data_IF_880944211252
#
_entry.id   IF_880944211252
#
_cell.length_a   1.000
_cell.length_b   1.000
_cell.length_c   1.000
_cell.angle_alpha   90.00
_cell.angle_beta   90.00
_cell.angle_gamma   90.00
#
_symmetry.space_group_name_H-M   'P 1'
#
loop_
_entity.id
_entity.type
_entity.pdbx_description
1 polymer ?
#
# COMPACT_ATOMS: atom_id res chain seq x y z
N UNK A 1 10.40 18.49 1.44
CA UNK A 1 8.72 18.09 1.27
C UNK A 1 9.05 16.99 2.84
N UNK A 2 10.05 15.74 2.37
CA UNK A 2 10.18 14.70 3.37
C UNK A 2 10.28 14.94 4.52
N UNK A 3 11.56 16.15 4.19
CA UNK A 3 12.04 16.43 5.66
C UNK A 3 11.12 17.31 6.54
N UNK A 4 10.41 18.02 5.94
CA UNK A 4 9.10 18.62 7.10
C UNK A 4 8.29 18.18 7.12
N UNK A 5 7.99 16.69 7.02
CA UNK A 5 7.22 15.35 6.91
C UNK A 5 8.07 14.86 8.33
N UNK A 6 9.24 14.82 8.30
CA UNK A 6 10.23 13.90 9.35
C UNK A 6 10.13 15.10 10.65
N UNK A 7 10.46 16.36 10.26
CA UNK A 7 10.60 17.49 11.18
C UNK A 7 8.48 17.49 12.62
N UNK A 8 8.31 17.57 11.32
CA UNK A 8 6.97 17.18 11.96
C UNK A 8 6.27 16.29 12.77
N UNK A 9 7.53 14.96 12.81
CA UNK A 9 7.00 13.64 13.50
C UNK A 9 5.67 12.70 13.23
N UNK A 10 5.40 13.56 11.66
CA UNK A 10 5.02 12.19 10.80
C UNK A 10 5.63 11.34 10.04
N UNK A 11 7.06 11.03 9.74
CA UNK A 11 7.82 10.21 9.81
C UNK A 11 8.68 9.97 10.25
N UNK A 12 9.05 8.83 10.54
CA UNK A 12 10.35 8.27 10.73
C UNK A 12 11.02 7.47 10.12
N UNK A 13 12.66 8.05 9.96
CA UNK A 13 13.31 7.55 9.66
C UNK A 13 13.98 6.14 10.23
N UNK A 14 13.79 4.74 9.60
CA UNK A 14 14.19 3.59 10.05
C UNK A 14 15.37 3.36 8.86
N UNK A 15 16.75 2.35 9.72
CA UNK A 15 17.59 2.06 9.03
C UNK A 15 17.75 0.40 9.19
N UNK A 16 17.82 -0.30 7.86
CA UNK A 16 17.70 -1.57 7.90
C UNK A 16 18.71 -2.22 9.30
N UNK A 17 19.03 -3.16 9.89
CA UNK A 17 20.01 -4.12 10.64
C UNK A 17 20.14 -4.97 9.66
N UNK A 18 20.84 -6.23 10.31
CA UNK A 18 21.16 -7.22 9.67
C UNK A 18 20.31 -8.05 9.43
N UNK A 19 19.11 -8.42 10.36
CA UNK A 19 18.17 -9.30 9.60
C UNK A 19 17.29 -8.35 9.01
N UNK A 20 16.85 -7.13 8.88
CA UNK A 20 16.03 -6.37 7.86
C UNK A 20 17.11 -6.88 6.25
N UNK A 21 18.30 -5.98 6.47
CA UNK A 21 19.41 -6.73 5.43
C UNK A 21 19.03 -8.07 4.65
N UNK A 22 19.10 -9.37 5.52
CA UNK A 22 18.68 -10.40 5.12
C UNK A 22 17.64 -11.05 4.28
N UNK A 23 16.37 -10.40 4.96
CA UNK A 23 15.17 -10.28 4.58
C UNK A 23 14.91 -9.72 3.26
N UNK A 24 15.78 -8.36 2.88
CA UNK A 24 15.67 -7.64 1.69
C UNK A 24 16.46 -8.49 0.27
N UNK A 25 17.59 -8.97 0.93
CA UNK A 25 18.00 -9.82 0.17
C UNK A 25 17.38 -10.81 -0.59
N UNK A 26 16.66 -11.51 0.09
CA UNK A 26 16.05 -12.83 -0.03
C UNK A 26 14.98 -12.60 -1.42
N UNK A 27 14.44 -11.35 -0.89
CA UNK A 27 13.39 -10.27 -1.83
C UNK A 27 13.85 -9.73 -3.06
N UNK A 28 15.23 -9.61 -3.48
CA UNK A 28 15.58 -8.91 -4.63
C UNK A 28 16.27 -9.59 -5.40
N UNK A 29 17.06 -10.78 -5.05
CA UNK A 29 17.53 -11.96 -5.47
C UNK A 29 17.42 -13.10 -5.59
N UNK A 30 17.02 -13.25 -6.93
CA UNK A 30 16.49 -14.97 -7.60
C UNK A 30 15.63 -14.86 -9.16
N UNK A 31 15.02 -15.61 -9.28
CA UNK A 31 13.85 -15.62 -10.08
C UNK A 31 12.96 -14.29 -10.02
N UNK A 32 12.82 -13.64 -11.18
CA UNK A 32 12.34 -12.41 -11.31
C UNK A 32 10.48 -12.54 -11.13
N UNK A 33 9.99 -13.83 -10.92
CA UNK A 33 8.65 -13.76 -11.04
C UNK A 33 9.00 -13.89 -9.13
N UNK A 34 9.78 -14.40 -8.45
CA UNK A 34 9.82 -13.71 -6.97
C UNK A 34 10.89 -13.64 -6.32
N UNK A 35 11.32 -12.02 -7.06
CA UNK A 35 12.07 -11.28 -6.65
C UNK A 35 10.58 -10.28 -6.70
N UNK A 36 11.24 -8.89 -5.81
CA UNK A 36 10.17 -7.79 -5.85
C UNK A 36 11.29 -6.57 -6.82
N UNK A 37 10.78 -4.99 -7.12
CA UNK A 37 11.66 -4.00 -6.63
C UNK A 37 12.31 -3.92 -5.41
N UNK A 38 13.38 -2.83 -5.01
CA UNK A 38 13.90 -2.38 -4.07
C UNK A 38 12.51 -1.68 -3.01
N UNK A 39 11.89 -1.01 -3.78
CA UNK A 39 10.68 0.09 -2.83
C UNK A 39 10.10 -1.00 -1.92
N UNK A 40 9.42 -2.19 -2.57
CA UNK A 40 8.65 -3.13 -2.04
C UNK A 40 9.33 -4.42 -1.45
N UNK A 41 10.65 -4.43 -1.60
CA UNK A 41 11.41 -5.21 -0.84
C UNK A 41 11.87 -4.94 0.56
N UNK A 42 12.38 -3.77 0.76
CA UNK A 42 12.56 -3.05 1.74
C UNK A 42 11.04 -2.41 2.88
N UNK A 43 10.26 -2.34 2.07
CA UNK A 43 9.03 -2.17 3.01
C UNK A 43 8.84 -3.39 3.65
N UNK A 44 8.73 -4.82 3.19
CA UNK A 44 8.51 -5.98 4.13
C UNK A 44 9.67 -6.42 4.84
N UNK A 45 10.82 -6.06 4.39
CA UNK A 45 12.03 -6.41 4.85
C UNK A 45 12.26 -5.34 6.45
N UNK A 46 11.80 -3.69 6.71
CA UNK A 46 11.35 -2.85 7.39
C UNK A 46 10.63 -3.49 8.05
N UNK A 47 8.90 -3.66 7.58
CA UNK A 47 8.13 -4.07 8.84
C UNK A 47 8.35 -5.53 9.44
N UNK A 48 9.39 -6.47 8.99
CA UNK A 48 9.69 -7.48 9.74
C UNK A 48 10.59 -7.45 10.55
N UNK A 49 11.43 -6.67 10.66
CA UNK A 49 12.31 -6.42 11.51
C UNK A 49 12.05 -5.49 12.75
N UNK A 50 10.82 -4.29 12.16
CA UNK A 50 9.95 -3.81 13.44
C UNK A 50 9.23 -4.88 13.75
N UNK A 51 8.89 -5.40 13.67
CA UNK A 51 7.14 -6.31 13.84
C UNK A 51 6.08 -5.34 13.82
N UNK A 52 6.19 -4.41 12.61
CA UNK A 52 5.09 -4.02 12.21
C UNK A 52 4.17 -4.15 10.95
N UNK A 53 3.33 -3.34 10.41
CA UNK A 53 2.21 -3.08 9.19
C UNK A 53 2.68 -3.17 7.89
N UNK A 54 3.01 -4.11 7.07
CA UNK A 54 3.38 -3.68 5.50
C UNK A 54 2.25 -3.11 4.82
N UNK A 55 2.51 -1.77 4.67
CA UNK A 55 1.26 -1.40 3.69
C UNK A 55 1.67 -1.57 1.86
N UNK A 56 0.83 -3.03 1.26
CA UNK A 56 1.45 -3.02 0.11
C UNK A 56 0.08 -2.97 -0.92
N UNK A 57 0.48 -2.10 -1.90
CA UNK A 57 -0.86 -2.49 -2.85
C UNK A 57 -1.03 -3.23 -4.35
N UNK A 58 0.99 -4.01 -4.24
CA UNK A 58 1.10 -4.53 -5.58
C UNK A 58 1.00 -6.06 -5.24
N UNK A 59 0.21 -6.38 -6.81
CA UNK A 59 -0.21 -8.10 -6.18
C UNK A 59 0.84 -9.17 -6.45
N UNK A 60 2.45 -8.55 -6.75
CA UNK A 60 3.03 -9.72 -6.88
C UNK A 60 3.47 -9.96 -5.11
N UNK A 61 3.87 -8.44 -4.67
CA UNK A 61 4.49 -8.11 -3.24
C UNK A 61 3.25 -8.95 -2.44
N UNK A 62 2.61 -8.72 -2.34
CA UNK A 62 1.23 -9.37 -1.84
C UNK A 62 1.25 -10.78 -1.40
N UNK A 63 1.32 -11.34 -2.99
CA UNK A 63 1.42 -12.85 -3.38
C UNK A 63 2.82 -13.45 -2.45
N UNK A 64 4.20 -13.02 -2.78
CA UNK A 64 5.21 -13.24 -2.11
C UNK A 64 5.27 -12.95 -0.56
N UNK A 65 4.80 -12.06 -0.21
CA UNK A 65 4.62 -11.87 1.30
C UNK A 65 3.70 -13.10 2.10
N UNK A 66 2.43 -13.16 1.08
CA UNK A 66 1.92 -14.39 1.71
C UNK A 66 2.42 -16.08 1.84
N UNK A 67 3.42 -15.95 0.74
CA UNK A 67 4.00 -17.11 0.65
C UNK A 67 4.93 -17.32 1.66
N UNK A 68 5.62 -16.59 1.67
CA UNK A 68 7.12 -16.56 2.04
C UNK A 68 6.96 -16.12 3.88
N UNK A 69 6.48 -15.30 4.26
CA UNK A 69 5.95 -14.23 5.40
C UNK A 69 4.30 -14.81 6.24
N UNK A 70 3.88 -15.17 5.94
CA UNK A 70 2.47 -15.63 6.82
C UNK A 70 2.55 -15.04 7.78
N UNK A 71 3.19 -14.38 9.02
CA UNK A 71 2.67 -14.06 9.84
C UNK A 71 2.62 -12.90 10.16
N UNK A 72 3.57 -12.01 8.44
CA UNK A 72 3.95 -10.31 8.91
C UNK A 72 2.30 -10.44 8.34
N UNK A 73 1.76 -8.89 9.36
CA UNK A 73 0.75 -8.28 8.98
C UNK A 73 0.52 -7.39 7.94
N UNK A 74 -0.47 -7.65 6.94
CA UNK A 74 -0.26 -6.78 5.52
C UNK A 74 -1.80 -5.96 5.15
N UNK A 75 -1.43 -4.75 4.79
CA UNK A 75 -3.05 -3.83 4.28
C UNK A 75 -2.45 -3.81 3.29
N UNK A 76 -3.78 -3.38 2.49
CA UNK A 76 -3.79 -2.26 1.14
C UNK A 76 -3.50 -0.75 1.59
N UNK A 77 -2.98 0.40 0.72
CA UNK A 77 -3.88 1.62 1.18
C UNK A 77 -5.46 1.55 1.33
N UNK A 78 -6.18 1.22 0.71
CA UNK A 78 -7.67 1.20 0.97
C UNK A 78 -7.54 0.47 2.06
N UNK A 79 -7.87 -0.79 2.36
CA UNK A 79 -8.09 -1.13 3.66
C UNK A 79 -7.45 -0.23 4.91
N UNK A 80 -6.67 0.32 4.24
CA UNK A 80 -6.45 2.20 5.95
C UNK A 80 -6.95 2.74 5.60
N UNK A 81 -7.07 3.37 4.21
CA UNK A 81 -8.40 4.50 4.26
C UNK A 81 -9.74 4.21 4.57
N UNK A 82 -10.15 3.03 4.54
CA UNK A 82 -11.42 2.11 5.18
C UNK A 82 -11.62 2.58 6.82
N UNK A 83 -10.78 2.93 7.48
CA UNK A 83 -10.81 2.42 8.93
C UNK A 83 -11.31 3.92 9.45
N UNK A 84 -12.32 4.12 10.26
CA UNK A 84 -13.01 5.42 10.34
C UNK A 84 -12.41 6.61 11.10
N UNK A 85 -11.08 5.99 11.65
CA UNK A 85 -10.04 7.07 12.36
C UNK A 85 -9.79 8.19 10.90
N UNK A 86 -9.72 7.32 9.78
CA UNK A 86 -8.80 8.06 8.48
C UNK A 86 -9.42 9.06 8.03
N UNK A 87 -11.15 8.35 8.00
CA UNK A 87 -12.10 9.41 6.93
C UNK A 87 -12.94 10.57 8.11
N UNK A 88 -12.50 10.16 9.35
CA UNK A 88 -13.11 11.00 10.59
C UNK A 88 -12.10 12.36 10.30
N UNK A 89 -10.57 11.86 10.24
CA UNK A 89 -9.47 12.87 10.47
C UNK A 89 -9.58 13.74 9.19
N UNK A 90 -9.60 13.22 8.01
CA UNK A 90 -9.74 14.14 6.89
C UNK A 90 -10.83 14.76 6.51
N UNK A 91 -12.06 14.52 7.25
CA UNK A 91 -13.22 15.05 6.66
C UNK A 91 -13.70 14.39 5.33
N UNK A 92 -15.05 14.72 5.08
CA UNK A 92 -15.59 13.89 3.98
C UNK A 92 -15.49 14.35 2.47
N UNK A 93 -15.14 16.01 2.26
CA UNK A 93 -14.60 16.36 1.10
C UNK A 93 -13.10 16.54 0.81
N UNK A 94 -11.91 16.18 1.86
CA UNK A 94 -10.82 16.10 1.88
C UNK A 94 -10.43 14.65 1.39
N UNK A 95 -11.76 13.71 1.89
CA UNK A 95 -11.28 12.38 1.65
C UNK A 95 -11.42 11.97 0.34
N UNK A 96 -12.69 12.09 -0.47
CA UNK A 96 -13.01 12.01 -1.35
C UNK A 96 -11.60 12.58 -2.49
N UNK A 97 -11.34 13.39 -2.63
CA UNK A 97 -10.17 14.35 -3.40
C UNK A 97 -8.81 13.76 -3.00
N UNK A 98 -8.40 13.25 -1.65
CA UNK A 98 -7.29 12.55 -1.26
C UNK A 98 -7.36 10.92 -2.22
N UNK A 99 -8.80 10.39 -2.17
CA UNK A 99 -8.61 8.84 -3.01
C UNK A 99 -8.62 8.88 -4.15
N UNK A 100 -9.07 10.17 -5.19
CA UNK A 100 -9.56 9.88 -6.56
C UNK A 100 -7.36 10.95 -6.59
N UNK A 101 -6.80 11.52 -6.09
CA UNK A 101 -5.75 11.90 -6.29
C UNK A 101 -4.58 10.09 -6.03
N UNK A 102 -4.76 9.50 -5.34
CA UNK A 102 -4.42 8.70 -4.53
C UNK A 102 -4.27 7.64 -6.01
N UNK A 103 -5.74 7.76 -6.78
CA UNK A 103 -6.24 7.07 -8.15
C UNK A 103 -5.15 7.78 -9.28
N UNK A 104 -5.53 8.70 -9.12
CA UNK A 104 -4.83 9.53 -10.76
C UNK A 104 -3.56 9.91 -10.59
N UNK A 105 -3.13 10.00 -9.66
CA UNK A 105 -1.47 10.92 -9.54
C UNK A 105 -0.37 9.78 -9.04
N UNK A 106 -0.90 9.13 -7.88
CA UNK A 106 -0.26 7.98 -6.94
C UNK A 106 -0.60 6.48 -7.98
N UNK A 107 -1.57 6.52 -8.92
CA UNK A 107 -1.77 5.17 -9.42
C UNK A 107 -1.70 3.93 -8.78
N UNK A 108 -2.19 4.34 -7.76
CA UNK A 108 -2.58 3.63 -6.23
C UNK A 108 -3.74 2.19 -6.82
N UNK A 109 -3.52 0.80 -6.75
CA UNK A 109 -3.66 -0.18 -6.98
C UNK A 109 -4.92 -0.44 -6.48
N UNK A 110 -6.29 -0.81 -6.94
CA UNK A 110 -7.19 -1.53 -5.90
C UNK A 110 -7.68 -2.83 -5.96
N UNK A 111 -7.10 -3.66 -4.98
CA UNK A 111 -7.92 -4.74 -5.16
C UNK A 111 -9.39 -5.47 -5.42
N UNK A 112 -9.50 -6.20 -6.01
CA UNK A 112 -10.92 -6.49 -6.59
C UNK A 112 -12.25 -6.14 -5.88
N UNK A 113 -11.68 -6.94 -4.06
CA UNK A 113 -12.60 -7.07 -3.10
C UNK A 113 -12.74 -5.24 -2.70
N UNK A 114 -12.03 -4.49 -2.90
CA UNK A 114 -11.94 -3.32 -2.66
C UNK A 114 -12.84 -1.99 -3.47
N UNK A 115 -12.83 -2.36 -4.74
CA UNK A 115 -13.73 -1.78 -5.88
C UNK A 115 -14.69 -1.15 -5.50
N UNK A 116 -15.48 -2.05 -4.95
CA UNK A 116 -17.40 -1.56 -4.90
C UNK A 116 -16.97 -0.47 -3.93
N UNK A 117 -16.27 -0.57 -2.76
CA UNK A 117 -16.41 0.71 -1.86
C UNK A 117 -15.51 1.59 -2.42
N UNK A 118 -14.12 1.59 -2.91
CA UNK A 118 -14.11 2.77 -3.29
C UNK A 118 -14.98 3.60 -4.74
N UNK A 119 -15.61 2.70 -5.41
CA UNK A 119 -16.80 3.71 -6.64
C UNK A 119 -17.98 3.92 -5.92
N UNK A 120 -18.47 3.72 -4.52
CA UNK A 120 -19.39 4.58 -3.80
C UNK A 120 -18.64 5.60 -3.19
N UNK A 121 -17.76 5.65 -2.52
CA UNK A 121 -16.85 6.88 -1.94
C UNK A 121 -16.45 8.09 -2.87
N UNK A 122 -16.07 7.59 -3.88
CA UNK A 122 -15.69 8.62 -5.09
C UNK A 122 -16.88 8.96 -6.11
N UNK A 123 -17.89 8.00 -5.73
CA UNK A 123 -18.88 8.38 -7.28
C UNK A 123 -19.16 7.76 -8.25
N UNK A 124 -20.05 7.49 -8.59
CA UNK A 124 -20.18 6.96 -10.17
C UNK A 124 -19.40 7.25 -11.12
N UNK A 125 -19.98 8.43 -11.65
CA UNK A 125 -19.47 9.47 -12.31
C UNK A 125 -18.12 9.32 -12.35
N UNK A 126 -17.17 9.27 -11.39
CA UNK A 126 -16.00 9.90 -11.27
C UNK A 126 -15.21 8.08 -11.51
N UNK A 127 -15.91 7.32 -10.83
CA UNK A 127 -15.12 5.75 -11.05
C UNK A 127 -15.42 5.84 -12.63
N UNK A 128 -16.04 6.27 -13.18
CA UNK A 128 -16.74 5.56 -14.92
C UNK A 128 -15.29 6.15 -15.65
N UNK A 129 -13.84 7.28 -14.93
CA UNK A 129 -12.67 7.71 -15.28
C UNK A 129 -11.50 7.08 -15.12
N UNK A 130 -11.77 5.95 -14.61
CA UNK A 130 -10.80 4.67 -13.84
C UNK A 130 -10.96 3.75 -14.68
N UNK A 131 -10.30 2.99 -15.20
CA UNK A 131 -10.69 1.68 -16.07
C UNK A 131 -10.26 0.63 -15.02
N UNK A 132 -9.49 0.93 -14.37
CA UNK A 132 -8.98 -0.26 -13.00
C UNK A 132 -9.99 -0.77 -12.50
N UNK A 133 -10.82 0.68 -11.69
CA UNK A 133 -12.58 0.39 -11.39
C UNK A 133 -13.58 -0.94 -12.00
N UNK A 134 -13.50 -0.32 -13.21
CA UNK A 134 -14.50 -0.88 -13.84
C UNK A 134 -14.84 -2.41 -14.61
N UNK A 135 -13.47 -2.50 -14.38
CA UNK A 135 -13.37 -3.94 -14.72
C UNK A 135 -14.00 -5.32 -13.98
N UNK A 136 -15.05 -5.92 -14.33
CA UNK A 136 -16.13 -6.46 -13.52
C UNK A 136 -14.91 -7.87 -13.83
N UNK A 137 -14.27 -8.26 -13.12
CA UNK A 137 -13.67 -9.92 -13.39
C UNK A 137 -14.62 -10.87 -13.52
N UNK A 138 -14.40 -11.38 -14.80
CA UNK A 138 -15.19 -12.48 -15.20
C UNK A 138 -14.52 -14.17 -14.71
#
# INVERSE_FOLDING_TARGET
>A
MLDLLVAQGHLTIANLGAAGLDHFGSLVIGNAADTLDDGEAATIACALEMGAVALIDERKARRICAECFPMLPLLTTVQMLRRPEITAALGAIDFRDALVNALSKARMQVAPADREWVMHMIGSECAALFPSLTKISR
#
